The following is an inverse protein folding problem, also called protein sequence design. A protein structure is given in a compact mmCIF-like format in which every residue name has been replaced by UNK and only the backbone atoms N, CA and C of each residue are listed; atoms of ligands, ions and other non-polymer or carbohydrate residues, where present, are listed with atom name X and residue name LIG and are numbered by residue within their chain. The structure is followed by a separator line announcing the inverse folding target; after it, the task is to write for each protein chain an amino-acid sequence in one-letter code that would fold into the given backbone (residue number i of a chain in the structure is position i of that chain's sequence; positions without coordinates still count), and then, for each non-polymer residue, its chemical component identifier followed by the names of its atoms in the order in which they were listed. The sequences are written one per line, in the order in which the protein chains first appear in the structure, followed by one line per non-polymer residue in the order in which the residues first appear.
data_IF_866511224994
#
_entry.id   IF_866511224994
#
_cell.length_a   1.000
_cell.length_b   1.000
_cell.length_c   1.000
_cell.angle_alpha   90.00
_cell.angle_beta   90.00
_cell.angle_gamma   90.00
#
_symmetry.space_group_name_H-M   'P 1'
#
loop_
_entity.id
_entity.type
_entity.pdbx_description
1 polymer ?
#
# COMPACT_ATOMS: atom_id res chain seq x y z
N UNK A 1 9.85 -13.41 28.73
CA UNK A 1 9.72 -13.03 27.02
C UNK A 1 8.24 -12.20 26.49
N UNK A 2 8.02 -11.16 25.67
CA UNK A 2 6.93 -10.78 25.76
C UNK A 2 6.53 -11.49 24.72
N UNK A 3 4.93 -11.95 24.76
CA UNK A 3 4.42 -12.59 23.87
C UNK A 3 3.99 -12.47 22.19
N UNK A 4 4.54 -10.96 22.06
CA UNK A 4 4.69 -10.62 20.68
C UNK A 4 6.91 -10.93 20.38
N UNK A 5 7.37 -11.24 20.93
CA UNK A 5 9.18 -11.54 20.71
C UNK A 5 8.54 -13.04 20.53
N UNK A 6 8.04 -13.94 20.67
CA UNK A 6 7.31 -15.51 20.69
C UNK A 6 6.70 -15.51 19.08
N UNK A 7 6.14 -14.40 18.88
CA UNK A 7 5.11 -14.67 17.52
C UNK A 7 5.67 -13.93 16.63
N UNK A 8 7.07 -13.54 16.24
CA UNK A 8 7.72 -13.17 15.20
C UNK A 8 8.80 -14.19 14.91
N UNK A 9 9.14 -14.63 16.07
CA UNK A 9 10.16 -16.47 16.19
C UNK A 9 9.74 -17.25 15.87
N UNK A 10 8.40 -17.00 15.99
CA UNK A 10 7.51 -18.44 15.10
C UNK A 10 7.33 -18.39 13.36
N UNK A 11 7.08 -17.17 12.99
CA UNK A 11 6.40 -16.57 11.61
C UNK A 11 8.05 -16.94 11.08
N UNK A 12 9.27 -16.23 11.14
CA UNK A 12 10.12 -16.31 10.66
C UNK A 12 10.67 -17.57 10.64
N UNK A 13 10.91 -18.65 11.56
CA UNK A 13 10.25 -20.14 11.80
C UNK A 13 10.07 -20.84 10.48
N UNK A 14 8.61 -20.61 10.43
CA UNK A 14 7.96 -21.23 9.46
C UNK A 14 8.52 -20.93 7.62
N UNK A 15 8.84 -19.55 7.30
CA UNK A 15 9.47 -18.91 6.14
C UNK A 15 10.72 -19.52 6.24
N UNK A 16 11.90 -19.79 6.83
CA UNK A 16 12.85 -20.66 7.17
C UNK A 16 12.85 -22.21 6.80
N UNK A 17 11.73 -22.97 7.06
CA UNK A 17 11.25 -24.10 6.70
C UNK A 17 11.06 -24.12 5.25
N UNK A 18 11.02 -23.13 4.29
CA UNK A 18 10.82 -23.87 2.86
C UNK A 18 12.22 -23.83 2.15
N UNK A 19 12.56 -24.57 1.75
CA UNK A 19 13.90 -24.56 0.51
C UNK A 19 13.94 -23.70 -0.63
N UNK A 20 14.70 -23.42 -1.29
CA UNK A 20 15.31 -22.77 -1.70
C UNK A 20 14.65 -22.53 -3.50
N UNK A 21 14.98 -24.02 -3.70
CA UNK A 21 14.14 -24.53 -4.57
C UNK A 21 12.56 -24.51 -5.16
N UNK A 22 11.61 -25.04 -3.87
CA UNK A 22 10.49 -24.22 -4.08
C UNK A 22 10.01 -22.92 -3.80
N UNK A 23 10.99 -22.37 -3.46
CA UNK A 23 11.06 -21.05 -3.13
C UNK A 23 10.53 -20.02 -4.44
N UNK A 24 11.79 -20.43 -5.39
CA UNK A 24 12.50 -20.26 -6.24
C UNK A 24 11.32 -20.39 -7.94
N UNK A 25 10.68 -21.98 -7.22
CA UNK A 25 9.57 -22.12 -8.04
C UNK A 25 8.41 -21.36 -8.11
N UNK A 26 7.28 -21.62 -6.94
CA UNK A 26 6.78 -21.05 -6.77
C UNK A 26 6.03 -19.81 -7.01
N UNK A 27 7.48 -18.84 -6.58
CA UNK A 27 7.34 -17.48 -6.91
C UNK A 27 7.41 -17.64 -8.20
N UNK A 28 7.88 -18.07 -9.22
CA UNK A 28 8.54 -18.11 -10.63
C UNK A 28 6.72 -18.24 -11.30
N UNK A 29 6.26 -19.08 -11.07
CA UNK A 29 5.00 -19.80 -11.36
C UNK A 29 3.92 -18.81 -10.36
N UNK A 30 3.53 -18.21 -9.50
CA UNK A 30 2.62 -17.37 -9.19
C UNK A 30 3.06 -15.82 -9.91
N UNK A 31 3.88 -15.61 -9.82
CA UNK A 31 4.32 -14.39 -10.92
C UNK A 31 3.59 -14.49 -12.37
N UNK A 32 3.90 -15.65 -13.32
CA UNK A 32 3.76 -15.99 -14.33
C UNK A 32 2.44 -15.80 -14.42
N UNK A 33 1.28 -16.25 -13.31
CA UNK A 33 -0.16 -16.22 -13.77
C UNK A 33 -1.03 -14.25 -13.77
N UNK A 34 0.18 -13.42 -13.36
CA UNK A 34 -0.38 -12.57 -13.50
C UNK A 34 -1.11 -12.19 -14.79
N UNK A 35 -1.94 -11.50 -15.19
CA UNK A 35 -2.92 -10.46 -14.03
C UNK A 35 -4.01 -10.95 -13.25
N UNK A 36 -3.76 -12.05 -13.07
CA UNK A 36 -4.64 -13.22 -12.06
C UNK A 36 -4.39 -13.14 -10.67
N UNK A 37 -4.39 -11.98 -10.01
CA UNK A 37 -3.57 -11.45 -8.80
C UNK A 37 -4.37 -12.89 -8.04
N UNK A 38 -5.62 -13.51 -7.88
CA UNK A 38 -6.13 -14.71 -7.08
C UNK A 38 -5.56 -15.76 -7.03
N UNK A 39 -5.15 -15.90 -8.29
CA UNK A 39 -4.36 -17.32 -8.83
C UNK A 39 -2.93 -16.89 -8.25
N UNK A 40 -2.37 -15.86 -8.55
CA UNK A 40 -0.64 -15.82 -8.28
C UNK A 40 -0.73 -15.68 -6.46
N UNK A 41 -1.52 -15.21 -5.79
CA UNK A 41 -1.68 -15.02 -4.70
C UNK A 41 -1.84 -16.34 -3.68
N UNK A 42 -2.90 -17.45 -4.05
CA UNK A 42 -3.04 -18.98 -3.84
C UNK A 42 -1.47 -19.56 -4.10
N UNK A 43 -1.02 -19.51 -5.34
CA UNK A 43 0.39 -20.01 -5.30
C UNK A 43 1.43 -19.26 -4.42
N UNK A 44 1.45 -18.37 -4.21
CA UNK A 44 2.24 -17.76 -3.18
C UNK A 44 1.88 -17.98 -1.27
N UNK A 45 0.39 -18.38 -1.24
CA UNK A 45 -0.16 -19.12 0.06
C UNK A 45 0.99 -20.18 0.29
N UNK A 46 0.63 -21.06 -0.71
CA UNK A 46 1.70 -22.30 -0.53
C UNK A 46 2.76 -22.58 0.32
N UNK A 47 3.47 -21.69 0.08
CA UNK A 47 5.23 -21.44 1.21
C UNK A 47 4.44 -21.04 2.74
N UNK A 48 5.25 -21.21 3.53
CA UNK A 48 5.07 -21.88 4.82
C UNK A 48 5.86 -20.15 5.31
N UNK A 49 4.60 -19.83 5.90
CA UNK A 49 4.53 -17.95 6.56
C UNK A 49 4.20 -16.92 5.76
N UNK A 50 4.22 -17.50 4.43
CA UNK A 50 3.30 -16.65 3.29
C UNK A 50 1.86 -16.67 2.96
N UNK A 51 1.31 -15.10 3.71
CA UNK A 51 -0.24 -15.01 3.98
C UNK A 51 -0.60 -13.89 2.99
N UNK A 52 -1.68 -13.24 3.21
CA UNK A 52 -1.91 -12.32 1.64
C UNK A 52 -1.40 -10.91 2.23
N UNK A 53 -0.66 -10.59 3.03
CA UNK A 53 -0.09 -9.50 3.46
C UNK A 53 1.35 -9.35 3.05
N UNK A 54 1.94 -10.94 2.73
CA UNK A 54 3.43 -11.02 2.35
C UNK A 54 2.80 -11.39 0.46
N UNK A 55 2.01 -11.84 0.11
CA UNK A 55 1.88 -12.28 -1.04
C UNK A 55 1.37 -11.19 -1.80
N UNK A 56 0.38 -10.60 -1.27
CA UNK A 56 0.33 -9.30 -2.02
C UNK A 56 1.33 -8.18 -2.32
N UNK A 57 2.59 -8.26 -1.16
CA UNK A 57 3.84 -7.25 -1.15
C UNK A 57 4.59 -8.09 -2.44
N UNK A 58 4.33 -9.10 -2.53
CA UNK A 58 5.45 -9.65 -3.95
C UNK A 58 4.57 -9.05 -5.41
N UNK A 59 3.53 -9.83 -5.05
CA UNK A 59 2.78 -9.35 -5.92
C UNK A 59 2.94 -7.83 -6.39
N UNK A 60 2.71 -7.06 -5.51
CA UNK A 60 3.06 -5.42 -5.48
C UNK A 60 4.08 -5.03 -6.79
N UNK A 61 5.41 -5.72 -6.16
CA UNK A 61 6.78 -5.31 -6.54
C UNK A 61 6.70 -5.51 -9.09
N UNK A 62 5.63 -6.11 -9.17
CA UNK A 62 5.55 -7.14 -10.35
C UNK A 62 4.34 -6.12 -11.02
N UNK A 63 3.41 -5.88 -10.25
CA UNK A 63 2.04 -5.19 -11.11
C UNK A 63 1.58 -3.77 -9.43
N UNK A 64 2.03 -3.08 -10.37
CA UNK A 64 1.51 -2.03 -9.06
C UNK A 64 -0.12 -1.34 -9.06
N UNK A 65 -0.66 -2.51 -10.07
CA UNK A 65 -1.95 -2.45 -9.75
C UNK A 65 -2.75 -3.31 -8.87
N UNK A 66 -1.93 -3.71 -8.17
CA UNK A 66 -2.42 -5.27 -6.53
C UNK A 66 -1.99 -4.29 -5.33
N UNK A 67 -2.85 -3.88 -4.50
CA UNK A 67 -2.35 -3.20 -3.41
C UNK A 67 -1.76 -3.82 -2.42
N UNK A 68 -1.06 -3.64 -1.53
CA UNK A 68 -0.17 -4.16 -0.59
C UNK A 68 -0.93 -3.94 0.62
N UNK A 69 -1.52 -5.28 1.05
CA UNK A 69 -2.27 -5.47 2.61
C UNK A 69 -1.48 -5.31 3.55
N UNK A 70 -0.87 -3.78 3.70
CA UNK A 70 0.06 -3.22 4.78
C UNK A 70 -1.50 -2.92 5.62
N UNK A 71 -0.62 -2.45 6.98
CA UNK A 71 -1.30 -2.06 8.56
C UNK A 71 -1.79 -0.62 7.82
N UNK A 72 -1.35 -0.31 7.37
CA UNK A 72 -1.18 1.44 7.62
C UNK A 72 -2.43 1.88 6.29
N UNK A 73 -2.61 0.83 5.02
CA UNK A 73 -3.66 1.16 4.14
C UNK A 73 -4.79 0.65 4.65
N UNK A 74 -4.64 -0.62 5.37
CA UNK A 74 -5.70 -1.55 5.67
C UNK A 74 -6.42 -0.35 6.69
N UNK A 75 -6.09 -0.16 7.43
CA UNK A 75 -6.63 0.92 8.69
C UNK A 75 -7.06 2.45 7.87
N UNK A 76 -6.18 3.14 6.83
CA UNK A 76 -6.49 4.26 6.22
C UNK A 76 -7.42 4.22 5.65
N UNK A 77 -8.07 3.16 4.96
CA UNK A 77 -9.60 2.14 3.86
C UNK A 77 -10.16 2.26 4.71
N UNK A 78 -10.42 2.30 5.50
CA UNK A 78 -11.90 2.14 6.57
C UNK A 78 -12.63 0.37 6.03
N UNK A 79 -11.85 0.12 5.15
CA UNK A 79 -12.56 -1.33 4.88
C UNK A 79 -12.22 -2.50 5.69
N UNK A 80 -11.15 -2.70 6.37
CA UNK A 80 -10.63 -3.49 7.59
C UNK A 80 -10.91 -3.26 8.69
N UNK A 81 -12.04 -3.90 9.46
CA UNK A 81 -11.81 -3.74 10.35
C UNK A 81 -10.68 -3.57 11.88
N UNK A 82 -10.69 -2.68 13.20
CA UNK A 82 -9.53 -2.86 13.85
C UNK A 82 -8.64 -4.06 14.40
N UNK A 83 -9.45 -5.06 14.06
CA UNK A 83 -8.34 -6.38 14.41
C UNK A 83 -8.59 -6.72 12.46
N UNK A 84 -7.54 -6.78 11.32
CA UNK A 84 -7.52 -7.34 10.55
C UNK A 84 -6.91 -8.73 10.55
N UNK A 85 -7.98 -9.62 10.20
CA UNK A 85 -7.80 -11.00 10.00
C UNK A 85 -6.52 -11.22 9.09
N UNK A 86 -6.18 -10.46 7.86
CA UNK A 86 -5.25 -10.90 7.45
C UNK A 86 -5.89 -12.37 6.13
N UNK A 87 -6.72 -12.73 5.80
CA UNK A 87 -7.29 -13.55 5.29
C UNK A 87 -7.95 -13.43 3.98
N UNK A 88 -7.96 -14.04 2.73
CA UNK A 88 -8.13 -13.71 1.44
C UNK A 88 -9.61 -13.22 1.42
N UNK A 89 -10.68 -13.26 2.08
CA UNK A 89 -11.97 -13.04 1.44
C UNK A 89 -11.99 -11.32 2.00
N UNK A 90 -10.51 -10.73 3.18
CA UNK A 90 -10.86 -9.23 3.77
C UNK A 90 -9.61 -8.86 2.55
N UNK A 91 -8.77 -9.48 2.26
CA UNK A 91 -7.98 -9.37 0.57
C UNK A 91 -8.55 -8.64 -0.47
N UNK A 92 -9.90 -9.67 -0.94
CA UNK A 92 -10.59 -9.32 -1.64
C UNK A 92 -11.54 -8.02 -1.76
N UNK A 93 -11.69 -7.42 -0.73
CA UNK A 93 -12.28 -6.76 -0.22
C UNK A 93 -11.92 -5.17 -0.31
N UNK A 94 -10.76 -5.60 0.07
CA UNK A 94 -9.65 -4.29 0.49
C UNK A 94 -9.42 -3.98 -0.93
N UNK A 95 -8.49 -5.29 -2.29
CA UNK A 95 -8.27 -5.36 -3.63
C UNK A 95 -9.23 -4.20 -4.28
N UNK A 96 -10.44 -4.61 -4.28
CA UNK A 96 -11.39 -3.96 -4.86
C UNK A 96 -11.66 -2.43 -4.49
N UNK A 97 -11.48 -1.96 -3.10
CA UNK A 97 -12.01 -0.63 -2.72
C UNK A 97 -10.61 0.29 -2.68
N UNK A 98 -9.35 -0.43 -3.03
CA UNK A 98 -8.37 0.44 -2.87
C UNK A 98 -8.19 0.69 -4.84
N UNK A 99 -8.66 -0.04 -5.29
CA UNK A 99 -8.40 -0.29 -6.83
C UNK A 99 -9.79 0.67 -7.26
N UNK A 100 -10.68 0.95 -6.44
CA UNK A 100 -12.12 2.30 -7.03
C UNK A 100 -11.50 3.34 -6.55
N UNK A 101 -10.49 3.33 -5.49
CA UNK A 101 -9.58 4.99 -5.02
C UNK A 101 -9.19 5.21 -6.00
N UNK A 102 -8.13 4.40 -6.39
CA UNK A 102 -7.24 4.68 -7.33
C UNK A 102 -7.86 5.32 -8.52
N UNK A 103 -8.90 4.47 -9.14
CA UNK A 103 -9.76 4.80 -10.32
C UNK A 103 -10.24 6.66 -10.01
N UNK A 104 -10.75 6.76 -8.62
CA UNK A 104 -11.44 7.26 -8.32
C UNK A 104 -10.89 9.03 -8.12
N UNK A 105 -9.73 8.67 -7.57
CA UNK A 105 -8.37 9.53 -7.85
C UNK A 105 -7.80 9.75 -9.04
N UNK A 106 -7.53 8.97 -9.99
CA UNK A 106 -7.08 9.06 -11.54
C UNK A 106 -7.98 10.26 -12.16
N UNK A 107 -7.44 10.97 -12.95
CA UNK A 107 -7.32 12.18 -14.28
C UNK A 107 -7.64 11.73 -15.23
N UNK A 108 -7.69 12.59 -16.33
CA UNK A 108 -7.91 12.02 -17.57
C UNK A 108 -6.21 12.24 -18.24
N UNK A 109 -5.36 12.79 -17.25
CA UNK A 109 -3.81 12.60 -17.57
C UNK A 109 -3.27 12.24 -17.00
N UNK A 110 -3.61 11.65 -15.49
CA UNK A 110 -2.80 10.93 -14.36
C UNK A 110 -3.70 9.59 -14.24
N UNK A 111 -2.92 8.31 -14.33
CA UNK A 111 -3.51 7.30 -13.54
C UNK A 111 -2.87 7.11 -12.39
N UNK A 112 -3.57 7.13 -11.17
CA UNK A 112 -3.33 6.73 -10.02
C UNK A 112 -3.36 5.30 -9.70
N UNK A 113 -2.19 4.39 -9.22
CA UNK A 113 -2.36 3.17 -8.97
C UNK A 113 -2.59 3.00 -7.28
N UNK A 114 -3.03 1.76 -7.02
CA UNK A 114 -2.79 1.31 -5.83
C UNK A 114 -1.83 1.51 -5.12
N UNK A 115 -0.35 1.48 -5.47
CA UNK A 115 1.04 1.44 -4.89
C UNK A 115 1.01 2.75 -4.87
N UNK A 116 0.77 3.76 -5.58
CA UNK A 116 0.82 5.14 -5.35
C UNK A 116 -0.05 6.11 -4.12
N UNK A 117 -1.09 5.12 -3.65
CA UNK A 117 -1.74 5.42 -2.63
C UNK A 117 -1.14 5.12 -1.44
N UNK A 118 -0.81 3.42 -1.48
CA UNK A 118 0.08 3.17 -0.32
C UNK A 118 1.29 4.07 0.09
N UNK A 119 2.09 4.36 -0.73
CA UNK A 119 3.03 5.38 -0.94
C UNK A 119 3.08 6.74 -0.06
N UNK A 120 1.49 7.10 -0.55
CA UNK A 120 1.26 8.46 -0.27
C UNK A 120 0.48 8.12 1.43
N UNK A 121 -0.08 7.16 1.73
CA UNK A 121 -0.44 7.34 3.10
C UNK A 121 0.29 6.78 4.10
N UNK A 122 1.42 6.12 3.34
CA UNK A 122 2.89 5.68 4.39
C UNK A 122 3.45 7.69 4.63
N UNK A 123 3.66 8.44 3.88
CA UNK A 123 4.23 9.29 3.46
C UNK A 123 3.29 10.01 4.62
N UNK A 124 1.73 9.99 4.42
CA UNK A 124 1.17 10.81 5.24
C UNK A 124 1.53 10.28 6.73
N UNK A 125 1.40 8.96 7.48
CA UNK A 125 1.37 8.78 8.65
C UNK A 125 2.76 9.03 9.24
N UNK A 126 3.90 8.80 8.37
CA UNK A 126 5.27 8.85 8.98
C UNK A 126 5.42 10.29 9.20
N UNK A 127 4.37 11.72 8.45
CA UNK A 127 5.06 12.80 8.89
C UNK A 127 4.02 13.60 9.73
N UNK A 128 2.76 12.62 10.06
CA UNK A 128 2.67 12.57 11.14
C UNK A 128 2.87 12.07 12.19
N UNK A 129 3.56 11.32 12.48
CA UNK A 129 4.64 10.61 13.78
C UNK A 129 5.97 11.36 14.04
N UNK A 130 6.29 12.07 12.91
CA UNK A 130 7.57 12.49 12.21
C UNK A 130 7.46 14.39 11.86
N UNK A 131 6.45 15.20 13.59
CA UNK A 131 6.19 16.52 12.67
C UNK A 131 7.35 17.33 11.91
N UNK A 132 8.65 17.63 12.93
CA UNK A 132 9.99 18.38 11.97
C UNK A 132 10.09 17.51 10.93
N UNK A 133 9.44 16.67 9.62
CA UNK A 133 9.72 16.30 8.19
C UNK A 133 8.88 16.63 7.68
N UNK A 134 7.52 16.76 7.74
CA UNK A 134 6.24 17.12 7.53
C UNK A 134 6.26 18.46 6.54
N UNK A 135 6.11 18.20 5.06
CA UNK A 135 6.04 19.44 4.24
C UNK A 135 5.37 20.74 4.71
N UNK A 136 6.19 21.96 4.72
CA UNK A 136 5.57 22.99 4.86
C UNK A 136 4.35 23.17 4.45
N UNK A 137 2.98 23.16 5.86
CA UNK A 137 1.46 23.33 5.33
C UNK A 137 1.22 24.70 4.52
N UNK A 138 0.70 23.76 3.10
CA UNK A 138 0.42 25.17 2.25
C UNK A 138 -0.27 26.69 2.71
N UNK A 139 0.27 27.42 2.66
CA UNK A 139 -0.05 28.80 3.21
C UNK A 139 -0.94 29.26 2.23
N UNK A 140 -2.02 29.25 3.11
CA UNK A 140 -3.27 29.88 2.40
C UNK A 140 -2.75 31.43 2.59
N UNK A 141 -1.84 32.30 0.86
CA UNK A 141 -1.85 33.23 0.50
C UNK A 141 -2.91 33.67 -0.22
N UNK A 142 -4.01 33.61 -0.33
CA UNK A 142 -4.55 34.55 -1.35
C UNK A 142 -4.08 36.12 -1.02
N UNK A 143 -3.09 36.68 -1.55
CA UNK A 143 -2.54 37.93 -1.81
C UNK A 143 -2.56 38.34 -3.00
N UNK A 144 -4.14 38.32 -3.86
CA UNK A 144 -3.66 39.06 -5.62
C UNK A 144 -3.49 40.45 -5.40
N UNK A 145 -2.29 40.96 -6.22
CA UNK A 145 -1.40 42.26 -5.76
C UNK A 145 -2.50 42.81 -6.77
N UNK A 146 -3.35 43.55 -6.42
CA UNK A 146 -3.89 44.90 -6.74
C UNK A 146 -2.82 45.99 -7.48
N UNK A 147 -3.74 46.21 -9.02
CA UNK A 147 -3.08 47.49 -9.84
C UNK A 147 -2.54 48.79 -9.29
N UNK A 148 -1.37 49.18 -9.69
CA UNK A 148 -0.96 50.60 -8.55
C UNK A 148 -2.10 51.75 -9.78
N UNK A 149 -2.93 52.08 -9.25
CA UNK A 149 -2.90 53.61 -9.35
C UNK A 149 -2.00 54.58 -9.57
N UNK A 150 -2.42 54.78 -11.16
CA UNK A 150 -1.52 56.14 -11.91
C UNK A 150 -1.94 57.27 -11.07
N UNK A 151 -0.33 57.87 -10.71
CA UNK A 151 -1.28 59.49 -10.72
C UNK A 151 -1.00 60.52 -11.89
N UNK A 152 -1.65 61.05 -12.26
CA UNK A 152 -1.47 61.97 -13.60
C UNK A 152 -0.67 63.04 -13.26
N UNK A 153 0.07 63.69 -13.62
CA UNK A 153 1.28 65.05 -13.39
C UNK A 153 0.59 66.03 -14.20
N UNK A 154 0.10 66.83 -13.97
CA UNK A 154 -0.19 68.30 -14.62
C UNK A 154 1.27 68.88 -14.27
#
# INVERSE_FOLDING_TARGET
MSHFSQRVRQNWLLVDSNDDETVQRTTQEALATLPDWEASMSTLDALMGVGPATASFILALRDPTIPIFSEELARCSGIVSTSAKYDRKEYREFHAAINEKATSLSTKTTKITPRQIEQATWACVYSSSHPKLAPPADSKDSDVPKPPKKKAKR
#
